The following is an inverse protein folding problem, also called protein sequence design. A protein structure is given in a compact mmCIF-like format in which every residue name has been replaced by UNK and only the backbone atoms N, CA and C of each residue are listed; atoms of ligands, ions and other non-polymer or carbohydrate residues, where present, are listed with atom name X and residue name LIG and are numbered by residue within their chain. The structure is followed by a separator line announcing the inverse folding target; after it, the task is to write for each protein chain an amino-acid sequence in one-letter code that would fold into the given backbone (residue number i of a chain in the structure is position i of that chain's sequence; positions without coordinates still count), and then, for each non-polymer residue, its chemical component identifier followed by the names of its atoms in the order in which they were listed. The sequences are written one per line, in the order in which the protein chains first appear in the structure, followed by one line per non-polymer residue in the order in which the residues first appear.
data_IF_726480654924
#
_entry.id   IF_726480654924
#
_cell.length_a   1.000
_cell.length_b   1.000
_cell.length_c   1.000
_cell.angle_alpha   90.00
_cell.angle_beta   90.00
_cell.angle_gamma   90.00
#
_symmetry.space_group_name_H-M   'P 1'
#
loop_
_entity.id
_entity.type
_entity.pdbx_description
1 polymer ?
#
# COMPACT_ATOMS: atom_id res chain seq x y z
N UNK A 1 -48.46 39.42 -4.54
CA UNK A 1 -47.57 38.72 -6.00
C UNK A 1 -46.29 38.02 -4.89
N UNK A 2 -46.42 36.75 -5.13
CA UNK A 2 -45.26 36.34 -4.53
C UNK A 2 -44.26 36.03 -5.77
N UNK A 3 -42.89 36.40 -5.21
CA UNK A 3 -41.83 36.50 -5.72
C UNK A 3 -41.48 35.25 -5.24
N UNK A 4 -41.36 34.56 -7.14
CA UNK A 4 -40.76 33.20 -6.41
C UNK A 4 -38.90 33.46 -5.96
N UNK A 5 -38.62 32.86 -5.62
CA UNK A 5 -37.59 33.15 -4.41
C UNK A 5 -36.47 32.01 -5.06
N UNK A 6 -36.65 31.13 -6.18
CA UNK A 6 -35.70 30.15 -6.98
C UNK A 6 -35.32 30.82 -7.87
N UNK A 7 -33.55 30.40 -7.43
CA UNK A 7 -32.32 30.98 -8.26
C UNK A 7 -32.95 30.58 -9.57
N UNK A 8 -32.26 31.30 -10.82
CA UNK A 8 -32.16 30.30 -12.28
C UNK A 8 -31.66 29.39 -12.24
N UNK A 9 -32.15 28.26 -13.02
CA UNK A 9 -30.83 27.52 -13.33
C UNK A 9 -30.63 27.20 -14.55
N UNK A 10 -28.88 27.08 -14.72
CA UNK A 10 -28.82 26.88 -15.82
C UNK A 10 -28.28 25.77 -15.85
N UNK A 11 -28.04 24.47 -16.83
CA UNK A 11 -27.58 23.21 -16.81
C UNK A 11 -27.26 22.83 -17.97
N UNK A 12 -25.95 22.47 -18.48
CA UNK A 12 -25.43 21.95 -20.22
C UNK A 12 -25.12 23.16 -20.72
N UNK A 13 -25.42 24.22 -20.48
CA UNK A 13 -26.10 25.15 -21.36
C UNK A 13 -24.39 25.86 -21.93
N UNK A 14 -24.62 26.77 -23.19
CA UNK A 14 -23.83 27.65 -23.61
C UNK A 14 -24.20 29.13 -23.41
N UNK A 15 -23.44 30.12 -22.77
CA UNK A 15 -24.23 31.53 -21.97
C UNK A 15 -23.34 32.38 -22.85
N UNK A 16 -23.81 33.32 -23.27
CA UNK A 16 -22.91 34.32 -24.00
C UNK A 16 -23.93 35.74 -23.96
N UNK A 17 -23.12 36.70 -23.31
CA UNK A 17 -23.28 38.32 -23.69
C UNK A 17 -24.04 38.45 -22.51
N UNK A 18 -24.26 37.88 -21.36
CA UNK A 18 -25.44 37.85 -20.40
C UNK A 18 -25.07 38.26 -19.03
N UNK A 19 -26.04 39.25 -18.32
CA UNK A 19 -25.89 39.56 -17.10
C UNK A 19 -26.91 38.57 -16.25
N UNK A 20 -26.18 37.79 -15.48
CA UNK A 20 -26.65 36.93 -14.37
C UNK A 20 -26.62 37.20 -13.37
N UNK A 21 -27.81 36.78 -12.33
CA UNK A 21 -27.78 37.59 -11.09
C UNK A 21 -28.93 36.41 -9.98
N UNK A 22 -28.10 36.16 -9.36
CA UNK A 22 -28.68 34.94 -7.96
C UNK A 22 -29.35 33.31 -8.75
N UNK A 23 -28.02 33.53 -9.68
CA UNK A 23 -28.26 32.28 -10.36
C UNK A 23 -27.51 30.56 -10.16
N UNK A 24 -27.67 29.79 -10.72
CA UNK A 24 -27.25 28.42 -10.26
C UNK A 24 -26.78 27.84 -11.75
N UNK A 25 -25.39 27.49 -11.99
CA UNK A 25 -24.61 27.40 -13.32
C UNK A 25 -24.09 25.95 -12.84
N UNK A 26 -24.54 24.89 -13.63
CA UNK A 26 -23.91 23.58 -13.55
C UNK A 26 -23.46 23.53 -15.14
N UNK A 27 -22.31 22.73 -15.36
CA UNK A 27 -21.79 21.71 -16.25
C UNK A 27 -21.92 22.76 -17.35
N UNK A 28 -21.58 24.25 -17.66
CA UNK A 28 -21.73 25.12 -19.00
C UNK A 28 -20.86 26.05 -19.33
N UNK A 29 -21.40 26.70 -20.27
CA UNK A 29 -19.94 27.28 -20.79
C UNK A 29 -20.12 28.50 -20.88
N UNK A 30 -19.77 29.66 -20.30
CA UNK A 30 -19.75 31.40 -20.38
C UNK A 30 -19.18 32.05 -21.09
N UNK A 31 -19.50 33.30 -21.89
CA UNK A 31 -18.25 33.76 -22.43
C UNK A 31 -18.67 35.33 -22.35
N UNK A 32 -17.91 36.36 -21.70
CA UNK A 32 -18.31 37.95 -21.68
C UNK A 32 -19.66 37.97 -21.04
N UNK A 33 -19.99 36.88 -19.80
CA UNK A 33 -20.85 37.46 -19.07
C UNK A 33 -20.64 38.22 -17.59
N UNK A 34 -21.75 39.15 -17.08
CA UNK A 34 -21.40 39.22 -15.80
C UNK A 34 -21.99 38.44 -14.94
N UNK A 35 -21.57 37.91 -13.81
CA UNK A 35 -21.92 37.46 -12.95
C UNK A 35 -22.13 37.70 -11.79
N UNK A 36 -23.60 38.09 -11.15
CA UNK A 36 -23.52 38.79 -9.50
C UNK A 36 -24.27 37.77 -8.75
N UNK A 37 -23.82 37.14 -7.25
CA UNK A 37 -24.43 36.28 -5.93
C UNK A 37 -25.00 34.96 -6.94
N UNK A 38 -23.78 34.20 -7.77
CA UNK A 38 -24.30 33.33 -8.78
C UNK A 38 -23.42 32.49 -7.94
N UNK A 39 -23.84 30.97 -8.46
CA UNK A 39 -23.32 29.90 -8.07
C UNK A 39 -22.55 28.80 -9.32
N UNK A 40 -21.73 28.51 -9.47
CA UNK A 40 -21.43 27.73 -11.06
C UNK A 40 -20.35 26.90 -10.69
N UNK A 41 -20.87 25.85 -11.18
CA UNK A 41 -20.01 24.46 -11.03
C UNK A 41 -20.14 23.78 -12.42
N UNK A 42 -18.61 23.07 -12.35
CA UNK A 42 -17.98 22.52 -13.47
C UNK A 42 -17.80 22.71 -14.53
N UNK A 43 -17.50 24.08 -14.63
CA UNK A 43 -18.28 24.80 -15.94
C UNK A 43 -16.81 25.92 -16.25
N UNK A 44 -16.75 26.47 -17.80
CA UNK A 44 -15.97 26.99 -17.99
C UNK A 44 -16.62 28.44 -18.24
N UNK A 45 -15.63 29.24 -17.47
CA UNK A 45 -15.83 31.00 -18.14
C UNK A 45 -14.51 31.23 -18.85
N UNK A 46 -15.46 32.47 -19.70
CA UNK A 46 -14.03 33.00 -20.31
C UNK A 46 -14.45 34.35 -20.66
N UNK A 47 -13.73 35.54 -20.21
CA UNK A 47 -13.46 36.87 -20.29
C UNK A 47 -15.04 37.25 -19.74
N UNK A 48 -15.68 36.39 -18.36
CA UNK A 48 -16.38 36.72 -17.73
C UNK A 48 -15.87 38.01 -16.75
N UNK A 49 -16.77 38.59 -15.51
CA UNK A 49 -16.89 39.28 -15.09
C UNK A 49 -17.88 38.97 -13.81
N UNK A 50 -17.53 38.62 -12.38
CA UNK A 50 -17.78 38.11 -11.32
C UNK A 50 -17.97 38.88 -10.48
N UNK A 51 -19.02 38.87 -9.37
CA UNK A 51 -19.19 39.70 -7.55
C UNK A 51 -19.40 38.75 -7.25
N UNK A 52 -19.13 38.81 -5.88
CA UNK A 52 -20.14 37.30 -4.81
C UNK A 52 -20.41 36.44 -5.17
N UNK A 53 -19.60 35.61 -6.31
CA UNK A 53 -20.39 34.39 -6.95
C UNK A 53 -19.35 33.25 -6.12
N UNK A 54 -19.74 32.26 -5.78
CA UNK A 54 -18.95 31.07 -6.00
C UNK A 54 -19.12 30.06 -6.85
N UNK A 55 -17.40 29.94 -7.27
CA UNK A 55 -17.27 29.24 -8.74
C UNK A 55 -16.39 28.13 -7.67
N UNK A 56 -17.15 26.80 -8.48
CA UNK A 56 -16.65 25.34 -7.85
C UNK A 56 -15.93 24.37 -8.66
N UNK A 57 -14.94 24.27 -8.91
CA UNK A 57 -14.27 23.06 -10.37
C UNK A 57 -14.90 23.18 -11.12
N UNK A 58 -14.30 24.80 -12.41
CA UNK A 58 -14.59 25.30 -12.90
C UNK A 58 -13.18 26.17 -13.48
N UNK A 59 -13.41 26.00 -14.72
CA UNK A 59 -12.21 26.74 -15.52
C UNK A 59 -12.54 28.06 -15.73
N UNK A 60 -11.75 28.76 -15.21
CA UNK A 60 -11.91 30.18 -15.70
C UNK A 60 -10.92 31.21 -15.95
N UNK A 61 -10.99 31.33 -17.66
CA UNK A 61 -10.06 32.12 -18.57
C UNK A 61 -10.41 33.55 -18.71
N UNK A 62 -9.25 34.28 -18.85
CA UNK A 62 -9.59 35.80 -18.93
C UNK A 62 -10.69 36.67 -18.08
N UNK A 63 -10.71 36.03 -17.03
CA UNK A 63 -12.12 36.81 -16.64
C UNK A 63 -11.78 37.41 -14.97
N UNK A 64 -12.19 38.74 -15.12
CA UNK A 64 -12.30 39.69 -13.80
C UNK A 64 -13.22 38.75 -12.26
N UNK A 65 -12.16 38.77 -11.08
CA UNK A 65 -13.30 38.46 -10.11
C UNK A 65 -13.54 39.67 -9.27
N UNK A 66 -14.38 40.32 -9.26
CA UNK A 66 -14.40 41.28 -7.85
C UNK A 66 -14.89 40.67 -6.11
N UNK A 67 -13.55 41.49 -5.31
CA UNK A 67 -13.37 40.68 -4.43
C UNK A 67 -13.79 42.09 -3.37
N UNK A 68 -14.53 42.75 -3.57
CA UNK A 68 -15.05 43.68 -2.52
C UNK A 68 -16.76 43.45 -2.11
N UNK A 69 -16.44 43.53 -0.55
CA UNK A 69 -17.28 42.84 0.19
C UNK A 69 -17.31 41.58 0.40
N UNK A 70 -18.19 40.23 0.49
CA UNK A 70 -17.86 38.60 0.83
C UNK A 70 -17.05 38.56 -0.15
N UNK A 71 -16.73 38.96 -1.14
CA UNK A 71 -15.68 38.42 -2.25
C UNK A 71 -16.01 37.19 -2.68
N UNK A 72 -15.46 36.63 -4.65
CA UNK A 72 -15.52 35.78 -5.00
C UNK A 72 -14.85 34.24 -4.54
N UNK A 73 -15.46 33.47 -4.13
CA UNK A 73 -14.93 31.84 -3.68
C UNK A 73 -14.71 31.24 -4.92
N UNK A 74 -13.41 30.53 -5.10
CA UNK A 74 -13.55 30.22 -6.21
C UNK A 74 -12.70 28.50 -5.36
N UNK A 75 -13.32 27.41 -5.73
CA UNK A 75 -12.62 25.93 -5.32
C UNK A 75 -12.20 25.08 -6.46
N UNK A 76 -10.73 25.45 -6.80
CA UNK A 76 -10.27 24.85 -8.29
C UNK A 76 -9.68 23.31 -8.37
N UNK A 77 -10.19 22.66 -7.26
CA UNK A 77 -9.68 21.37 -6.70
C UNK A 77 -10.33 20.26 -6.45
N UNK A 78 -10.37 19.03 -7.43
CA UNK A 78 -10.96 17.86 -6.60
C UNK A 78 -10.36 18.16 -4.86
N UNK A 79 -11.84 17.76 -4.22
CA UNK A 79 -11.63 17.43 -3.05
C UNK A 79 -10.42 17.03 -2.16
N UNK A 80 -9.91 18.07 -2.04
CA UNK A 80 -7.93 17.46 -1.47
C UNK A 80 -8.22 16.09 -0.57
N UNK A 81 -7.35 15.64 -0.88
CA UNK A 81 -7.40 13.78 0.46
C UNK A 81 -7.56 14.10 1.87
N UNK A 82 -7.35 15.47 2.21
CA UNK A 82 -7.67 16.13 3.72
C UNK A 82 -8.72 16.57 3.98
N UNK A 83 -9.81 16.28 3.08
CA UNK A 83 -11.12 16.46 4.12
C UNK A 83 -11.36 14.66 4.47
N UNK A 84 -10.54 13.24 3.97
CA UNK A 84 -11.09 12.50 4.61
C UNK A 84 -10.05 12.29 5.79
N UNK A 85 -10.63 11.65 6.54
CA UNK A 85 -10.08 10.81 8.19
C UNK A 85 -8.61 9.83 7.53
N UNK A 86 -7.94 10.05 8.51
CA UNK A 86 -5.96 9.04 8.25
C UNK A 86 -6.93 7.42 8.12
N UNK A 87 -7.82 6.94 8.62
CA UNK A 87 -8.57 5.77 8.97
C UNK A 87 -9.02 5.61 6.85
N UNK A 88 -9.71 7.13 6.76
CA UNK A 88 -10.56 6.74 5.12
C UNK A 88 -9.35 6.48 4.11
N UNK A 89 -8.28 7.38 4.36
CA UNK A 89 -7.45 7.77 3.92
C UNK A 89 -6.72 6.01 3.48
N UNK A 90 -6.18 5.55 4.31
CA UNK A 90 -5.86 4.21 5.22
C UNK A 90 -6.26 3.22 3.94
N UNK A 91 -7.59 3.28 4.18
CA UNK A 91 -8.87 2.41 3.77
C UNK A 91 -8.61 2.36 1.78
N UNK A 92 -8.49 3.73 1.48
CA UNK A 92 -8.71 3.64 0.20
C UNK A 92 -6.94 3.93 -0.38
N UNK A 93 -5.86 3.88 0.20
CA UNK A 93 -4.79 3.34 -0.02
C UNK A 93 -4.95 1.46 -0.13
N UNK A 94 -5.55 1.17 0.73
CA UNK A 94 -5.41 -0.12 0.68
C UNK A 94 -5.80 -0.52 -0.29
N UNK A 95 -6.87 -0.68 -0.88
CA UNK A 95 -7.82 -0.79 -2.00
C UNK A 95 -7.24 -0.22 -3.50
N UNK A 96 -6.82 0.49 -3.58
CA UNK A 96 -5.87 0.74 -4.56
C UNK A 96 -4.72 0.09 -4.74
N UNK A 97 -3.75 0.09 -3.63
CA UNK A 97 -2.43 -0.73 -3.27
C UNK A 97 -2.95 -2.65 -4.33
N UNK A 98 -4.31 -2.72 -3.66
CA UNK A 98 -4.48 -4.52 -3.57
C UNK A 98 -5.19 -4.64 -5.31
N UNK A 99 -6.04 -3.62 -5.90
CA UNK A 99 -6.21 -3.70 -7.30
C UNK A 99 -4.58 -3.32 -8.38
N UNK A 100 -3.83 -2.56 -7.83
CA UNK A 100 -2.62 -2.63 -8.50
C UNK A 100 -1.83 -3.78 -8.93
N UNK A 101 -1.73 -4.23 -7.54
CA UNK A 101 -1.11 -5.68 -7.09
C UNK A 101 -1.65 -6.32 -8.06
N UNK A 102 -2.91 -6.92 -8.31
CA UNK A 102 -3.43 -7.67 -9.28
C UNK A 102 -3.01 -7.48 -10.39
N UNK A 103 -2.69 -6.01 -10.81
CA UNK A 103 -2.73 -5.40 -12.73
C UNK A 103 -1.13 -5.95 -12.73
N UNK A 104 -0.11 -6.28 -11.86
CA UNK A 104 1.19 -5.76 -12.72
C UNK A 104 2.06 -5.05 -12.71
N UNK A 105 1.74 -3.90 -12.63
CA UNK A 105 2.02 -2.53 -13.15
C UNK A 105 2.73 -2.26 -12.08
N UNK A 106 3.92 -1.47 -12.59
CA UNK A 106 4.99 -0.99 -11.44
C UNK A 106 3.95 0.75 -10.34
N UNK A 107 4.08 0.12 -9.16
CA UNK A 107 3.88 0.38 -8.21
C UNK A 107 4.65 1.70 -7.67
N UNK A 108 4.88 2.01 -8.58
CA UNK A 108 5.54 3.67 -8.60
C UNK A 108 4.14 4.20 -8.11
N UNK A 109 3.47 4.62 -7.10
CA UNK A 109 2.05 4.55 -6.98
C UNK A 109 1.84 6.20 -8.12
N UNK A 110 0.82 6.09 -8.39
CA UNK A 110 0.02 7.36 -9.19
C UNK A 110 -0.44 7.88 -7.63
N UNK A 111 -0.76 7.14 -6.65
CA UNK A 111 -0.88 8.26 -5.72
C UNK A 111 0.32 8.58 -4.66
N UNK A 112 1.40 8.14 -4.73
CA UNK A 112 2.28 8.82 -4.03
C UNK A 112 2.72 10.07 -5.04
N UNK A 113 2.99 9.94 -6.05
CA UNK A 113 3.17 11.23 -7.07
C UNK A 113 2.02 12.13 -6.97
N UNK A 114 0.88 11.70 -7.12
CA UNK A 114 -0.84 12.55 -6.97
C UNK A 114 -0.31 13.75 -5.45
N UNK A 115 0.23 12.48 -4.37
CA UNK A 115 0.54 13.59 -3.16
C UNK A 115 1.40 14.25 -2.76
N UNK A 116 2.43 13.85 -3.81
CA UNK A 116 3.65 14.92 -3.19
C UNK A 116 3.64 16.24 -4.02
N UNK A 117 2.57 16.53 -4.42
CA UNK A 117 2.02 17.70 -4.62
C UNK A 117 1.22 18.57 -3.46
N UNK A 118 0.85 17.77 -2.51
CA UNK A 118 0.42 18.04 -1.21
C UNK A 118 1.43 18.17 -0.11
N UNK A 119 1.31 19.47 0.56
CA UNK A 119 2.12 19.90 1.82
C UNK A 119 3.33 18.40 2.37
N UNK A 120 4.05 18.78 3.01
CA UNK A 120 5.11 18.17 3.24
C UNK A 120 4.32 16.98 4.73
N UNK A 121 3.92 17.34 5.60
CA UNK A 121 3.28 16.32 6.32
C UNK A 121 2.34 15.19 5.70
N UNK A 122 1.75 15.32 4.68
CA UNK A 122 1.03 14.59 3.72
C UNK A 122 1.98 13.45 3.38
N UNK A 123 2.90 13.80 2.88
CA UNK A 123 3.64 12.98 2.41
C UNK A 123 4.44 12.24 3.06
N UNK A 124 4.89 12.46 4.18
CA UNK A 124 5.32 11.23 5.58
C UNK A 124 4.31 10.52 5.85
N UNK A 125 2.81 10.77 6.51
CA UNK A 125 1.81 9.78 6.13
C UNK A 125 1.79 8.86 5.11
N UNK A 126 1.69 9.16 3.99
CA UNK A 126 1.55 8.46 2.70
C UNK A 126 2.60 7.50 2.52
N UNK A 127 3.86 7.53 2.73
CA UNK A 127 5.16 6.90 3.02
C UNK A 127 4.60 5.95 4.09
N UNK A 128 4.15 6.50 5.24
CA UNK A 128 3.51 5.46 6.21
C UNK A 128 3.13 4.57 6.54
N UNK A 129 2.15 4.98 5.00
CA UNK A 129 0.86 4.10 4.81
C UNK A 129 1.47 2.71 3.75
N UNK A 130 2.15 3.54 2.66
CA UNK A 130 2.75 3.13 2.01
C UNK A 130 3.64 1.81 2.51
N UNK A 131 4.92 2.07 3.29
CA UNK A 131 5.67 1.21 3.67
C UNK A 131 4.73 -0.31 5.10
N UNK A 132 4.25 0.36 5.33
CA UNK A 132 2.48 -0.61 6.08
C UNK A 132 1.94 -1.46 4.67
N UNK A 133 2.05 -0.88 4.10
CA UNK A 133 0.88 -1.95 2.82
C UNK A 133 1.84 -2.46 2.08
N UNK A 134 3.01 -2.60 1.60
CA UNK A 134 3.89 -2.65 0.54
C UNK A 134 5.13 -3.63 1.22
N UNK A 135 4.67 -5.05 0.73
CA UNK A 135 5.75 -5.69 1.21
C UNK A 135 7.13 -5.07 0.48
N UNK A 136 7.83 -5.18 1.32
CA UNK A 136 9.48 -5.07 1.27
C UNK A 136 10.49 -5.80 -0.11
N UNK A 137 10.31 -6.13 -0.96
CA UNK A 137 11.47 -7.16 -1.73
C UNK A 137 12.40 -6.74 -1.29
N UNK A 138 13.31 -8.14 -0.87
CA UNK A 138 14.64 -8.36 -0.49
C UNK A 138 15.22 -9.27 -0.90
N UNK A 139 16.08 -9.33 -2.48
CA UNK A 139 16.92 -10.44 -3.12
C UNK A 139 18.10 -10.37 -2.39
N UNK A 140 18.79 -11.29 -2.97
CA UNK A 140 20.36 -11.70 -2.57
C UNK A 140 20.90 -10.44 -2.75
N UNK A 141 20.88 -9.41 -3.96
CA UNK A 141 21.45 -8.23 -4.45
C UNK A 141 21.21 -7.09 -3.25
N UNK A 142 19.26 -6.77 -3.08
CA UNK A 142 19.23 -5.86 -2.32
C UNK A 142 19.24 -6.16 -0.93
N UNK A 143 19.66 -7.70 0.03
CA UNK A 143 20.11 -7.74 0.75
C UNK A 143 21.18 -6.39 1.75
N UNK A 144 22.25 -6.48 1.07
CA UNK A 144 23.44 -5.65 0.94
C UNK A 144 22.89 -3.94 0.79
N UNK A 145 22.17 -4.18 0.40
CA UNK A 145 21.39 -2.36 0.10
C UNK A 145 20.65 -1.94 1.68
N UNK A 146 20.39 -2.93 2.30
CA UNK A 146 19.37 -2.47 3.47
C UNK A 146 20.64 -1.98 4.82
N UNK A 147 22.01 -2.02 4.58
CA UNK A 147 22.99 -1.54 5.37
C UNK A 147 22.82 0.14 5.17
N UNK A 148 22.23 0.42 4.13
CA UNK A 148 22.09 1.82 3.56
C UNK A 148 21.23 2.86 3.96
N UNK A 149 19.89 1.54 4.09
CA UNK A 149 18.45 2.16 4.64
C UNK A 149 18.32 2.89 5.68
N UNK A 150 18.31 4.51 5.58
CA UNK A 150 18.36 4.79 6.99
C UNK A 150 16.94 4.32 8.47
N UNK A 151 17.48 4.11 9.26
CA UNK A 151 17.17 2.97 10.61
C UNK A 151 15.97 3.72 10.62
N UNK A 152 15.19 5.33 10.04
CA UNK A 152 13.77 5.66 10.33
C UNK A 152 13.14 4.74 9.44
N UNK A 153 13.69 4.57 8.11
CA UNK A 153 12.73 4.10 7.08
C UNK A 153 12.83 2.44 7.36
N UNK A 154 13.64 1.63 8.18
CA UNK A 154 13.79 0.42 8.40
C UNK A 154 12.82 0.27 9.55
N UNK A 155 12.73 1.08 10.61
CA UNK A 155 11.76 1.14 11.82
C UNK A 155 10.16 1.03 11.22
N UNK A 156 10.20 1.92 9.95
CA UNK A 156 8.48 1.83 9.12
C UNK A 156 8.40 0.38 8.57
N UNK A 157 9.34 -0.35 7.69
CA UNK A 157 9.14 -1.63 7.14
C UNK A 157 8.18 -2.78 8.49
N UNK A 158 6.87 -3.14 7.44
CA UNK A 158 6.43 -3.88 8.50
C UNK A 158 6.27 -5.61 7.66
N UNK A 159 6.69 -5.34 6.17
CA UNK A 159 5.99 -6.38 5.63
C UNK A 159 7.52 -6.84 4.81
N UNK A 160 7.83 -7.54 4.59
CA UNK A 160 8.96 -7.91 3.72
C UNK A 160 8.91 -9.26 3.11
N UNK A 161 9.74 -9.19 1.64
CA UNK A 161 9.40 -10.69 0.81
C UNK A 161 10.81 -10.98 0.46
N UNK A 162 11.70 -12.05 1.15
CA UNK A 162 12.72 -12.73 1.21
C UNK A 162 12.30 -13.75 -0.43
N UNK A 163 12.50 -13.28 -1.47
CA UNK A 163 13.28 -13.92 -2.95
C UNK A 163 14.58 -14.88 -2.29
N UNK A 164 13.97 -16.31 -2.13
CA UNK A 164 15.14 -17.01 -1.75
C UNK A 164 15.82 -18.30 -3.26
N UNK A 165 14.98 -17.85 -4.15
CA UNK A 165 15.29 -18.69 -5.34
C UNK A 165 16.72 -19.16 -5.67
N UNK A 166 17.85 -17.95 -5.51
CA UNK A 166 19.42 -17.78 -5.61
C UNK A 166 20.18 -18.14 -4.46
N UNK A 167 19.02 -17.55 -3.43
CA UNK A 167 19.67 -17.21 -2.24
C UNK A 167 19.42 -18.32 -1.00
N UNK A 168 21.37 -18.67 -0.69
CA UNK A 168 21.41 -19.62 0.44
C UNK A 168 21.97 -18.80 1.73
N UNK A 169 21.18 -18.99 2.50
CA UNK A 169 21.43 -18.11 4.02
C UNK A 169 22.81 -19.22 4.53
N UNK A 170 22.94 -20.26 4.19
CA UNK A 170 24.42 -21.05 4.96
C UNK A 170 25.31 -20.26 4.24
N UNK A 171 25.64 -19.79 3.13
CA UNK A 171 26.79 -19.14 2.46
C UNK A 171 27.16 -18.05 2.71
N UNK A 172 26.06 -17.02 3.04
CA UNK A 172 26.52 -15.68 3.08
C UNK A 172 26.69 -15.32 4.53
N UNK A 173 27.01 -13.99 4.76
CA UNK A 173 27.29 -13.66 6.11
C UNK A 173 25.77 -12.57 6.80
N UNK A 174 24.85 -13.80 6.55
CA UNK A 174 23.66 -13.08 7.15
C UNK A 174 23.73 -11.88 8.95
N UNK A 175 24.85 -12.62 9.49
CA UNK A 175 25.30 -12.05 10.72
C UNK A 175 25.71 -10.65 10.48
N UNK A 176 25.55 -9.98 9.46
CA UNK A 176 26.18 -8.66 9.40
C UNK A 176 25.06 -7.33 9.56
N UNK A 177 23.78 -8.20 8.97
CA UNK A 177 22.71 -7.23 7.97
C UNK A 177 22.16 -6.57 9.55
N UNK A 178 21.84 -5.41 9.18
CA UNK A 178 20.42 -4.77 10.43
C UNK A 178 19.22 -5.48 10.57
N UNK A 179 19.04 -5.23 11.93
CA UNK A 179 17.96 -5.31 12.03
C UNK A 179 16.76 -4.56 11.52
N UNK A 180 15.98 -5.63 11.68
CA UNK A 180 14.60 -4.76 11.24
C UNK A 180 13.33 -4.55 12.39
N UNK A 181 13.23 -4.21 13.29
CA UNK A 181 12.64 -4.57 14.57
C UNK A 181 10.81 -4.43 14.44
N UNK A 182 10.56 -3.67 13.33
CA UNK A 182 9.38 -3.77 12.96
C UNK A 182 8.65 -4.42 12.24
N UNK A 183 9.11 -4.87 11.69
CA UNK A 183 8.60 -6.58 10.46
C UNK A 183 7.69 -7.31 11.25
N UNK A 184 6.60 -7.31 11.18
CA UNK A 184 5.90 -8.44 11.29
C UNK A 184 5.16 -9.39 10.50
N UNK A 185 5.62 -9.30 9.27
CA UNK A 185 5.22 -10.20 8.59
C UNK A 185 6.06 -10.76 7.48
N UNK A 186 6.77 -11.88 7.14
CA UNK A 186 7.46 -12.10 6.36
C UNK A 186 6.66 -12.99 5.04
N UNK A 187 7.46 -12.82 3.71
CA UNK A 187 7.01 -14.02 2.77
C UNK A 187 8.41 -14.84 2.59
N UNK A 188 8.34 -15.81 2.39
CA UNK A 188 9.57 -16.35 1.68
C UNK A 188 8.55 -16.58 0.17
N UNK A 189 9.20 -16.19 -0.49
CA UNK A 189 9.15 -16.66 -2.03
C UNK A 189 10.31 -17.50 -3.13
N UNK A 190 10.29 -18.04 -3.72
CA UNK A 190 10.94 -19.27 -4.93
C UNK A 190 11.29 -19.99 -4.08
N UNK A 191 10.59 -20.91 -3.19
CA UNK A 191 10.89 -21.99 -2.41
C UNK A 191 11.48 -23.12 -3.16
N UNK A 192 11.03 -23.36 -4.28
CA UNK A 192 10.78 -24.68 -5.32
C UNK A 192 12.19 -25.42 -5.75
N UNK A 193 12.83 -25.45 -5.95
CA UNK A 193 14.52 -25.43 -5.53
C UNK A 193 15.02 -25.94 -4.42
N UNK A 194 14.07 -25.29 -3.46
CA UNK A 194 14.75 -25.34 -2.02
C UNK A 194 14.51 -26.26 -1.05
N UNK A 195 13.15 -26.84 -1.53
CA UNK A 195 12.25 -28.33 -1.08
C UNK A 195 12.60 -29.41 -0.20
N UNK A 196 14.00 -29.37 -1.01
CA UNK A 196 14.52 -30.57 -0.89
C UNK A 196 15.43 -30.70 1.01
N UNK A 197 15.87 -29.66 1.46
CA UNK A 197 16.47 -29.29 2.08
C UNK A 197 16.13 -28.85 3.74
N UNK A 198 15.60 -29.75 4.86
CA UNK A 198 15.30 -30.02 5.81
C UNK A 198 16.59 -28.25 6.47
N UNK A 199 17.54 -28.60 6.47
CA UNK A 199 18.81 -28.04 7.17
C UNK A 199 18.60 -26.49 6.49
N UNK A 200 18.33 -26.11 5.06
CA UNK A 200 18.20 -25.03 4.40
C UNK A 200 17.15 -23.85 5.07
N UNK A 201 15.80 -24.76 5.36
CA UNK A 201 14.97 -24.11 6.00
C UNK A 201 15.18 -23.95 7.42
N UNK A 202 15.69 -24.90 7.83
CA UNK A 202 15.93 -24.47 9.54
C UNK A 202 16.56 -23.00 9.51
N UNK A 203 17.80 -22.88 8.63
CA UNK A 203 18.82 -21.78 8.39
C UNK A 203 17.72 -20.51 8.09
N UNK A 204 16.97 -20.75 7.58
CA UNK A 204 16.14 -19.87 7.06
C UNK A 204 14.78 -19.15 8.12
N UNK A 205 14.70 -19.98 8.71
CA UNK A 205 13.52 -20.11 10.21
C UNK A 205 14.73 -18.52 11.09
N UNK A 206 16.02 -19.43 11.40
CA UNK A 206 16.60 -18.87 12.45
C UNK A 206 16.78 -17.77 12.17
N UNK A 207 17.61 -17.45 10.52
CA UNK A 207 17.49 -15.98 10.29
C UNK A 207 16.76 -15.25 10.44
N UNK A 208 15.27 -15.09 9.87
CA UNK A 208 13.99 -14.63 10.42
C UNK A 208 13.78 -14.13 11.58
N UNK A 209 14.25 -15.40 13.08
CA UNK A 209 13.90 -14.94 14.27
C UNK A 209 14.79 -13.80 14.93
N UNK A 210 16.66 -13.99 14.32
CA UNK A 210 17.60 -13.21 14.68
C UNK A 210 17.26 -11.59 14.18
N UNK A 211 16.57 -11.37 13.05
CA UNK A 211 16.49 -10.11 12.13
C UNK A 211 15.16 -9.24 12.58
N UNK A 212 13.80 -10.04 12.67
CA UNK A 212 12.49 -9.74 12.66
C UNK A 212 12.10 -9.60 13.80
N UNK A 213 12.16 -8.97 14.94
CA UNK A 213 12.31 -9.28 16.57
C UNK A 213 10.50 -8.75 16.89
N UNK A 214 9.92 -8.49 15.74
CA UNK A 214 8.24 -8.21 15.73
C UNK A 214 7.49 -9.34 15.12
N UNK A 215 8.18 -10.44 14.77
CA UNK A 215 7.67 -11.09 13.14
C UNK A 215 6.20 -11.57 13.94
N UNK A 216 5.27 -11.52 14.05
CA UNK A 216 4.13 -12.61 14.11
C UNK A 216 3.35 -13.21 13.04
N UNK A 217 3.77 -12.58 11.57
CA UNK A 217 3.52 -13.96 10.36
C UNK A 217 4.40 -14.17 9.65
N UNK A 218 4.33 -15.13 9.43
CA UNK A 218 5.31 -15.82 8.26
C UNK A 218 4.16 -16.64 7.33
N UNK A 219 4.97 -16.15 6.09
CA UNK A 219 3.77 -16.79 4.74
C UNK A 219 5.33 -17.49 3.95
N UNK A 220 4.47 -18.45 3.49
CA UNK A 220 5.27 -19.08 2.19
C UNK A 220 4.62 -19.49 1.23
N UNK A 221 5.47 -19.01 -0.26
CA UNK A 221 4.58 -18.78 -1.33
C UNK A 221 5.45 -20.03 -2.37
N UNK A 222 4.51 -20.94 -2.65
CA UNK A 222 4.68 -22.12 -3.56
C UNK A 222 4.11 -21.94 -4.83
N UNK A 223 4.98 -21.91 -5.80
CA UNK A 223 4.53 -22.44 -7.09
C UNK A 223 3.86 -23.25 -7.18
N UNK A 224 2.11 -23.25 -7.60
CA UNK A 224 1.07 -24.63 -8.57
C UNK A 224 1.74 -24.47 -9.71
N UNK A 225 1.88 -26.12 -9.42
CA UNK A 225 2.57 -27.09 -10.56
C UNK A 225 1.42 -27.86 -11.34
N UNK A 226 1.55 -27.17 -12.46
CA UNK A 226 0.08 -28.33 -12.85
C UNK A 226 0.42 -29.80 -13.11
N UNK A 227 -0.50 -30.07 -12.30
CA UNK A 227 -0.25 -31.61 -12.05
C UNK A 227 -0.71 -32.82 -13.27
N UNK A 228 -0.67 -31.86 -14.52
CA UNK A 228 -0.43 -32.61 -15.93
C UNK A 228 0.75 -33.03 -16.82
N UNK A 229 1.72 -32.05 -15.97
CA UNK A 229 3.03 -32.31 -16.73
C UNK A 229 4.03 -33.20 -15.71
N UNK A 230 3.98 -34.58 -16.05
CA UNK A 230 4.75 -35.90 -15.45
C UNK A 230 5.55 -35.92 -14.34
N UNK A 231 5.71 -37.30 -13.34
CA UNK A 231 6.04 -38.45 -12.72
C UNK A 231 7.25 -37.52 -11.86
N UNK A 232 7.05 -36.34 -11.81
CA UNK A 232 8.04 -35.27 -10.46
C UNK A 232 6.82 -35.85 -9.34
N UNK A 233 7.61 -36.25 -8.13
CA UNK A 233 7.16 -36.63 -7.44
C UNK A 233 6.73 -35.43 -5.67
N UNK A 234 6.00 -35.54 -4.87
CA UNK A 234 5.15 -35.76 -3.74
C UNK A 234 6.13 -33.75 -3.29
N UNK A 235 5.38 -33.17 -3.85
CA UNK A 235 5.15 -31.71 -3.78
C UNK A 235 4.91 -31.20 -3.06
N UNK A 236 3.40 -31.93 -2.58
CA UNK A 236 2.81 -32.15 -0.93
C UNK A 236 3.64 -32.53 0.30
N UNK A 237 3.76 -33.80 -0.30
CA UNK A 237 4.73 -34.04 0.90
C UNK A 237 6.01 -33.37 1.34
N UNK A 238 6.54 -32.16 0.63
CA UNK A 238 7.43 -31.58 0.68
C UNK A 238 7.12 -30.40 0.86
N UNK A 239 6.09 -30.35 0.77
CA UNK A 239 5.45 -29.00 1.57
C UNK A 239 4.65 -29.69 3.22
N UNK A 240 4.08 -30.46 3.31
CA UNK A 240 4.39 -31.09 4.73
C UNK A 240 5.50 -31.58 5.95
N UNK A 241 6.62 -31.62 4.94
CA UNK A 241 8.03 -31.83 5.61
C UNK A 241 8.32 -30.50 5.71
N UNK A 242 8.15 -29.47 4.84
CA UNK A 242 8.37 -28.14 5.61
C UNK A 242 7.39 -27.28 6.52
N UNK A 243 6.12 -27.78 6.57
CA UNK A 243 5.03 -27.59 7.56
C UNK A 243 5.41 -27.87 8.75
N UNK A 244 6.23 -29.34 9.09
CA UNK A 244 6.24 -29.89 10.01
C UNK A 244 8.15 -29.51 10.92
N UNK A 245 8.64 -29.01 9.55
CA UNK A 245 10.05 -28.49 10.45
C UNK A 245 9.37 -27.11 11.06
N UNK A 246 8.57 -26.42 9.97
CA UNK A 246 8.42 -24.59 11.37
C UNK A 246 7.82 -25.24 12.08
N UNK A 247 6.90 -26.11 12.73
CA UNK A 247 6.65 -26.30 13.88
C UNK A 247 7.65 -27.07 14.95
N UNK A 248 8.21 -27.35 14.12
CA UNK A 248 9.13 -28.08 15.20
C UNK A 248 10.28 -27.02 15.44
N UNK A 249 10.78 -25.73 14.43
CA UNK A 249 11.59 -25.09 15.09
C UNK A 249 10.90 -23.64 15.66
N UNK A 250 9.86 -23.23 15.74
CA UNK A 250 8.81 -22.13 16.13
C UNK A 250 8.26 -22.80 17.32
N UNK A 251 8.58 -21.83 18.60
CA UNK A 251 7.78 -22.43 19.75
C UNK A 251 6.63 -21.59 19.57
N UNK A 252 5.44 -21.87 18.89
CA UNK A 252 4.01 -21.56 18.58
C UNK A 252 3.05 -22.51 19.04
N UNK A 253 2.23 -22.05 19.84
CA UNK A 253 1.16 -22.74 20.44
C UNK A 253 0.53 -22.04 18.63
N UNK A 254 0.48 -21.57 17.92
CA UNK A 254 0.00 -21.02 17.04
C UNK A 254 -0.85 -21.85 16.36
N UNK A 255 -2.57 -21.98 16.27
CA UNK A 255 -2.90 -22.23 15.05
C UNK A 255 -2.58 -21.58 13.52
N UNK A 256 -2.61 -22.97 13.12
CA UNK A 256 -1.58 -23.32 11.61
C UNK A 256 -3.42 -22.57 10.74
N UNK A 257 -3.37 -21.30 10.46
CA UNK A 257 -4.20 -20.81 9.65
C UNK A 257 -3.49 -21.26 7.93
N UNK A 258 -4.22 -22.36 7.53
CA UNK A 258 -3.51 -22.87 6.29
C UNK A 258 -4.65 -21.73 5.44
N UNK A 259 -4.66 -20.84 4.81
CA UNK A 259 -4.89 -19.68 3.72
C UNK A 259 -4.89 -20.31 2.46
N UNK A 260 -5.78 -20.95 1.68
CA UNK A 260 -5.87 -22.09 0.68
C UNK A 260 -6.14 -20.90 -0.19
N UNK A 261 -5.67 -19.67 -0.17
CA UNK A 261 -5.66 -18.86 -0.97
C UNK A 261 -4.55 -19.06 -2.34
N UNK A 262 -4.45 -19.11 -3.87
CA UNK A 262 -4.16 -18.97 -4.56
C UNK A 262 -4.19 -17.40 -5.15
N UNK A 263 -2.73 -17.44 -5.57
CA UNK A 263 -2.39 -16.22 -6.06
C UNK A 263 -1.98 -16.43 -7.41
N UNK A 264 -2.65 -16.50 -8.65
CA UNK A 264 -2.43 -16.67 -9.80
C UNK A 264 -1.97 -18.13 -10.28
N UNK A 265 -0.57 -18.66 -10.39
CA UNK A 265 -0.21 -19.71 -10.08
C UNK A 265 0.38 -20.25 -9.00
N UNK A 266 0.29 -19.61 -7.76
CA UNK A 266 1.10 -20.06 -6.39
C UNK A 266 0.12 -20.22 -5.62
N UNK A 267 0.75 -20.99 -4.75
CA UNK A 267 0.05 -21.54 -3.21
C UNK A 267 0.26 -20.83 -1.92
N UNK A 268 -0.20 -19.81 -1.20
CA UNK A 268 0.30 -19.13 -0.15
C UNK A 268 -0.24 -19.84 0.92
N UNK A 269 0.85 -20.57 2.11
CA UNK A 269 0.45 -21.07 2.97
C UNK A 269 1.09 -19.33 3.97
N UNK A 270 0.68 -19.70 5.59
CA UNK A 270 0.37 -18.44 5.94
C UNK A 270 0.41 -18.89 7.67
N UNK A 271 1.78 -18.41 8.40
CA UNK A 271 1.51 -19.02 9.87
C UNK A 271 1.08 -17.40 10.44
N UNK A 272 0.52 -17.57 11.57
CA UNK A 272 0.18 -16.62 12.54
C UNK A 272 0.73 -16.86 13.83
N UNK A 273 0.71 -15.99 14.90
CA UNK A 273 1.14 -16.21 16.27
C UNK A 273 0.12 -15.94 16.52
N UNK A 274 -0.23 -16.30 17.85
CA UNK A 274 -1.18 -15.84 18.74
C UNK A 274 -1.55 -14.58 19.18
N UNK A 275 -2.42 -14.20 18.89
CA UNK A 275 -2.78 -12.24 19.06
C UNK A 275 -2.14 -12.13 20.45
N UNK A 276 -1.25 -10.77 20.05
CA UNK A 276 -0.58 -10.49 21.61
C UNK A 276 0.97 -11.16 21.31
N UNK A 277 0.99 -12.29 20.59
CA UNK A 277 2.22 -12.96 20.86
C UNK A 277 2.91 -13.22 19.71
N UNK A 278 4.21 -13.48 19.60
CA UNK A 278 5.29 -13.42 18.82
C UNK A 278 5.92 -14.67 18.73
N UNK A 279 6.77 -14.97 16.87
CA UNK A 279 7.30 -16.14 17.16
C UNK A 279 8.78 -15.84 18.20
N UNK A 280 8.89 -17.29 18.59
CA UNK A 280 10.60 -17.50 19.69
C UNK A 280 11.32 -18.57 19.22
N UNK A 281 12.07 -18.64 19.26
CA UNK A 281 12.93 -19.92 19.17
C UNK A 281 12.44 -20.94 19.89
N UNK A 282 12.22 -22.09 20.21
CA UNK A 282 12.46 -23.15 20.81
C UNK A 282 14.05 -23.03 21.23
N UNK A 283 13.78 -22.69 22.80
CA UNK A 283 14.98 -23.21 23.56
C UNK A 283 15.98 -24.16 23.30
N UNK A 284 15.18 -25.34 22.87
CA UNK A 284 15.60 -26.80 22.98
C UNK A 284 16.81 -26.97 21.83
N UNK A 285 17.14 -26.36 21.08
CA UNK A 285 18.32 -26.20 20.10
C UNK A 285 19.74 -25.71 20.63
N UNK A 286 19.69 -25.20 21.40
CA UNK A 286 20.95 -24.36 22.50
C UNK A 286 21.53 -25.39 23.28
N UNK A 287 20.92 -26.13 24.01
CA UNK A 287 21.15 -27.24 24.80
C UNK A 287 22.58 -28.31 24.15
N UNK A 288 21.99 -28.96 22.73
CA UNK A 288 22.66 -30.35 22.49
C UNK A 288 23.62 -30.02 21.90
N UNK A 289 24.25 -28.56 21.68
CA UNK A 289 25.72 -28.12 21.10
C UNK A 289 26.74 -28.02 22.28
N UNK A 290 26.14 -27.81 23.58
CA UNK A 290 27.28 -27.41 24.50
C UNK A 290 27.80 -29.09 25.12
N UNK A 291 27.14 -29.90 25.15
CA UNK A 291 27.32 -31.68 25.22
C UNK A 291 27.90 -32.35 24.67
N UNK A 292 28.47 -31.52 23.29
CA UNK A 292 29.15 -32.71 22.67
C UNK A 292 30.65 -32.19 22.12
N UNK A 293 30.83 -31.43 23.01
CA UNK A 293 32.82 -30.42 23.71
C UNK A 293 33.02 -30.73 24.50
N UNK A 294 33.08 -32.14 25.22
CA UNK A 294 33.57 -32.42 26.47
C UNK A 294 33.94 -34.05 26.04
#
# INVERSE_FOLDING_TARGET
MPTSKDPSVFRKSTIRDLHLRNADIHSSKLYNCKLQRCRVFNSTLNDCQAWETVIHESQVYKSTLHILGDGCTITRAQLPLTKFTPELRLMLFKHIIEEQAATKKSITLPLIKALRVCKDSYYSEVLEVYYKLVPFPIDQHRWRALYWIPQSVGNRIRRVVLDVENWNPSTQPWFTAPRLPAVVEVNLHGLAEHLASQQLMSSWLQFCQDRFDALTTFRLTFPLIDEEEEEGGDYRDNADRWLDACRNHFDVDGELEVMGNSIGDEEVWCWKAPLGRKFKALARARAKVKNSSS
#
